data_IF_965223015606
#
_entry.id   IF_965223015606
#
_cell.length_a   1.000
_cell.length_b   1.000
_cell.length_c   1.000
_cell.angle_alpha   90.00
_cell.angle_beta   90.00
_cell.angle_gamma   90.00
#
_symmetry.space_group_name_H-M   'P 1'
#
loop_
_entity.id
_entity.type
_entity.pdbx_description
1 polymer ?
#
# COMPACT_ATOMS: atom_id res chain seq x y z
N UNK A 1 -30.22 13.04 -21.05
CA UNK A 1 -28.46 13.21 -21.16
C UNK A 1 -27.87 12.21 -20.16
N UNK A 2 -26.85 12.26 -21.02
CA UNK A 2 -25.23 11.25 -19.98
C UNK A 2 -24.59 12.61 -20.03
N UNK A 3 -23.84 12.48 -18.84
CA UNK A 3 -22.31 13.05 -18.41
C UNK A 3 -21.66 12.35 -17.70
N UNK A 4 -20.18 12.56 -18.15
CA UNK A 4 -19.23 11.27 -17.50
C UNK A 4 -18.28 12.59 -16.67
N UNK A 5 -18.34 12.43 -15.65
CA UNK A 5 -17.22 13.09 -14.51
C UNK A 5 -15.93 12.08 -14.26
N UNK A 6 -14.77 13.16 -14.57
CA UNK A 6 -13.87 12.83 -13.86
C UNK A 6 -13.26 13.07 -12.78
N UNK A 7 -13.48 12.14 -11.29
CA UNK A 7 -13.32 12.37 -9.91
C UNK A 7 -12.22 11.86 -9.49
N UNK A 8 -11.11 13.41 -8.52
CA UNK A 8 -10.01 12.54 -7.82
C UNK A 8 -10.53 12.91 -6.35
N UNK A 9 -10.47 12.31 -5.32
CA UNK A 9 -10.78 11.54 -4.50
C UNK A 9 -10.08 11.15 -3.28
N UNK A 10 -10.55 11.55 -2.26
CA UNK A 10 -9.94 10.37 -0.59
C UNK A 10 -10.10 9.42 -0.86
N UNK A 11 -9.68 8.36 -0.05
CA UNK A 11 -10.43 7.23 0.14
C UNK A 11 -11.71 7.32 1.28
N UNK A 12 -12.79 6.78 1.29
CA UNK A 12 -13.67 6.84 1.84
C UNK A 12 -14.94 7.83 1.03
N UNK A 13 -14.76 8.52 -0.08
CA UNK A 13 -15.54 9.17 -1.21
C UNK A 13 -16.32 7.99 -1.51
N UNK A 14 -17.24 8.30 -1.63
CA UNK A 14 -18.61 7.86 -1.96
C UNK A 14 -19.39 7.98 -3.43
N UNK A 15 -18.43 8.10 -4.70
CA UNK A 15 -18.35 8.47 -5.53
C UNK A 15 -20.44 8.81 -6.27
N UNK A 16 -20.84 7.55 -5.74
CA UNK A 16 -22.15 7.49 -6.17
C UNK A 16 -23.08 8.70 -4.86
N UNK A 17 -22.58 8.43 -3.70
CA UNK A 17 -23.40 9.74 -3.47
C UNK A 17 -22.79 10.84 -3.88
N UNK A 18 -21.61 11.22 -4.05
CA UNK A 18 -21.45 12.45 -4.57
C UNK A 18 -22.35 12.93 -6.31
N UNK A 19 -22.32 12.02 -6.85
CA UNK A 19 -23.29 12.21 -8.40
C UNK A 19 -24.11 12.49 -7.73
N UNK A 20 -25.33 12.33 -6.94
CA UNK A 20 -26.33 12.36 -6.43
C UNK A 20 -26.61 14.22 -5.65
N UNK A 21 -24.92 14.37 -5.30
CA UNK A 21 -25.55 15.44 -4.14
C UNK A 21 -24.70 16.88 -5.99
N UNK A 22 -24.12 16.32 -6.86
CA UNK A 22 -24.07 17.41 -7.95
C UNK A 22 -25.49 17.33 -8.55
N UNK A 23 -26.46 16.60 -8.45
CA UNK A 23 -27.57 16.58 -8.60
C UNK A 23 -28.84 17.40 -8.83
N UNK A 24 -28.45 17.27 -7.11
CA UNK A 24 -29.03 18.01 -5.76
C UNK A 24 -29.06 19.68 -5.98
N UNK A 25 -27.81 19.74 -6.40
CA UNK A 25 -27.30 21.36 -6.31
C UNK A 25 -27.80 22.27 -7.81
N UNK A 26 -27.65 21.06 -8.42
CA UNK A 26 -28.56 21.28 -10.08
C UNK A 26 -29.88 21.18 -10.21
N UNK A 27 -30.72 21.33 -8.97
CA UNK A 27 -32.01 20.76 -9.03
C UNK A 27 -32.96 19.74 -9.44
N UNK A 28 -31.96 19.18 -9.91
CA UNK A 28 -32.33 17.71 -10.89
C UNK A 28 -31.97 16.30 -9.73
N UNK A 29 -32.18 15.25 -10.80
CA UNK A 29 -31.97 14.01 -10.35
C UNK A 29 -31.05 12.93 -11.22
N UNK A 30 -29.92 12.08 -10.32
CA UNK A 30 -29.36 11.79 -11.37
C UNK A 30 -29.24 10.58 -10.71
N UNK A 31 -28.58 9.03 -11.50
CA UNK A 31 -27.84 7.54 -10.96
C UNK A 31 -26.85 7.15 -11.86
N UNK A 32 -25.76 6.93 -11.38
CA UNK A 32 -25.01 6.53 -12.12
C UNK A 32 -24.99 5.39 -13.06
N UNK A 33 -25.00 5.21 -14.32
CA UNK A 33 -24.76 3.74 -15.13
C UNK A 33 -23.58 3.35 -14.94
N UNK A 34 -22.46 4.08 -14.85
CA UNK A 34 -21.24 2.95 -15.21
C UNK A 34 -20.31 3.67 -13.69
N UNK A 35 -19.25 3.02 -13.21
CA UNK A 35 -17.97 3.87 -12.32
C UNK A 35 -16.97 3.03 -12.78
N UNK A 36 -15.96 3.43 -13.01
CA UNK A 36 -14.70 3.01 -13.60
C UNK A 36 -13.32 3.58 -12.62
N UNK A 37 -12.99 2.67 -11.88
CA UNK A 37 -11.76 3.28 -11.04
C UNK A 37 -10.57 3.07 -11.76
N UNK A 38 -9.97 4.30 -12.38
CA UNK A 38 -8.99 4.41 -13.21
C UNK A 38 -7.35 4.39 -12.70
N UNK A 39 -7.69 5.08 -11.03
CA UNK A 39 -5.99 4.83 -10.45
C UNK A 39 -6.85 4.58 -8.74
N UNK A 40 -5.98 4.00 -8.21
CA UNK A 40 -5.73 3.64 -6.36
C UNK A 40 -4.32 3.53 -5.91
N UNK A 41 -3.72 4.87 -5.28
CA UNK A 41 -1.80 4.86 -5.02
C UNK A 41 -2.07 4.92 -6.25
N UNK A 42 -1.02 3.91 -5.92
CA UNK A 42 0.32 3.62 -7.57
C UNK A 42 -0.45 2.54 -8.36
N UNK A 43 -1.59 2.20 -7.87
CA UNK A 43 -2.14 0.74 -8.92
C UNK A 43 -3.08 2.13 -10.33
N UNK A 44 -3.09 1.51 -11.62
CA UNK A 44 -3.60 1.80 -12.20
C UNK A 44 -4.25 1.13 -13.35
N UNK A 45 -5.48 1.36 -13.99
CA UNK A 45 -6.29 0.51 -15.00
C UNK A 45 -5.18 -0.16 -15.99
N UNK A 46 -4.42 0.80 -16.23
CA UNK A 46 -3.42 0.49 -17.70
C UNK A 46 -2.12 -0.73 -17.01
N UNK A 47 -1.92 -0.88 -15.95
CA UNK A 47 -0.93 -1.71 -15.52
C UNK A 47 -2.19 -3.04 -14.23
N UNK A 48 -2.94 -2.82 -15.20
CA UNK A 48 -4.23 -3.99 -13.96
C UNK A 48 -4.35 -5.29 -14.92
N UNK A 49 -4.13 -6.43 -14.38
CA UNK A 49 -4.85 -7.83 -15.16
C UNK A 49 -6.26 -8.28 -14.80
N UNK A 50 -6.63 -8.53 -15.92
CA UNK A 50 -8.24 -9.09 -16.13
C UNK A 50 -8.34 -10.24 -15.43
N UNK A 51 -9.00 -10.31 -13.95
CA UNK A 51 -9.43 -11.61 -13.38
C UNK A 51 -9.73 -13.12 -13.90
N UNK A 52 -10.53 -13.10 -15.26
CA UNK A 52 -10.59 -13.98 -16.25
C UNK A 52 -9.33 -14.41 -16.30
N UNK A 53 -8.54 -13.78 -17.02
CA UNK A 53 -6.69 -14.11 -17.62
C UNK A 53 -6.06 -14.75 -16.38
N UNK A 54 -6.46 -14.24 -14.93
CA UNK A 54 -5.64 -14.76 -13.69
C UNK A 54 -6.31 -16.16 -13.46
N UNK A 55 -7.29 -16.42 -13.60
CA UNK A 55 -8.31 -17.58 -13.35
C UNK A 55 -7.64 -18.61 -13.82
N UNK A 56 -7.64 -18.12 -15.58
CA UNK A 56 -7.07 -19.23 -16.23
C UNK A 56 -5.77 -19.79 -16.35
N UNK A 57 -5.51 -19.10 -15.87
CA UNK A 57 -3.58 -19.10 -15.06
C UNK A 57 -3.31 -19.82 -13.91
N UNK A 58 -3.64 -21.42 -14.11
CA UNK A 58 -3.49 -22.14 -12.66
C UNK A 58 -2.62 -22.31 -12.36
N UNK A 59 -1.09 -22.00 -12.67
CA UNK A 59 -0.03 -22.27 -12.23
C UNK A 59 0.27 -21.64 -10.88
N UNK A 60 0.55 -21.86 -10.18
CA UNK A 60 1.33 -21.14 -9.02
C UNK A 60 2.24 -20.26 -9.02
N UNK A 61 3.04 -20.75 -9.57
CA UNK A 61 4.65 -19.96 -10.51
C UNK A 61 4.30 -19.17 -10.85
N UNK A 62 2.96 -19.15 -11.99
CA UNK A 62 2.95 -18.31 -12.97
C UNK A 62 2.18 -16.88 -12.13
N UNK A 63 2.06 -16.71 -10.83
CA UNK A 63 1.31 -15.24 -9.98
C UNK A 63 2.27 -15.00 -9.84
N UNK A 64 4.09 -15.13 -9.65
CA UNK A 64 4.71 -14.20 -8.92
C UNK A 64 4.95 -13.08 -9.97
N UNK A 65 4.93 -13.09 -11.04
CA UNK A 65 4.82 -12.29 -12.64
C UNK A 65 3.67 -11.03 -12.39
N UNK A 66 2.91 -11.47 -11.75
CA UNK A 66 1.28 -10.44 -11.15
C UNK A 66 1.74 -9.67 -9.79
N UNK A 67 2.45 -10.05 -9.31
CA UNK A 67 2.67 -9.44 -7.57
C UNK A 67 3.79 -8.33 -8.00
N UNK A 68 3.25 -6.80 -7.43
CA UNK A 68 4.18 -6.12 -7.05
C UNK A 68 5.31 -6.69 -6.04
N UNK A 69 6.54 -5.97 -6.24
CA UNK A 69 7.10 -6.02 -4.77
C UNK A 69 6.85 -4.79 -3.82
N UNK A 70 6.68 -5.48 -2.76
CA UNK A 70 6.05 -4.55 -1.08
C UNK A 70 7.14 -3.65 -1.24
N UNK A 71 7.84 -3.28 -1.46
CA UNK A 71 8.99 -2.20 -1.24
C UNK A 71 8.23 -0.96 -2.38
N UNK A 72 8.08 -1.54 -3.35
CA UNK A 72 7.46 0.08 -4.33
C UNK A 72 6.51 -0.40 -4.23
N UNK A 73 4.82 -0.79 -3.54
CA UNK A 73 3.97 -0.49 -3.02
C UNK A 73 4.08 0.44 -2.19
N UNK A 74 5.05 0.51 -1.34
CA UNK A 74 5.17 0.78 0.54
C UNK A 74 6.38 2.00 -0.14
N UNK A 75 6.27 2.33 -1.42
CA UNK A 75 7.65 3.35 -1.71
C UNK A 75 7.89 4.82 -0.89
N UNK A 76 6.10 5.48 -0.27
CA UNK A 76 6.17 6.73 0.32
C UNK A 76 6.55 6.43 1.80
N UNK A 77 6.73 5.19 2.49
CA UNK A 77 7.40 4.68 3.54
C UNK A 77 9.29 5.01 4.09
N UNK A 78 9.45 5.90 4.43
CA UNK A 78 10.97 5.44 4.90
C UNK A 78 11.36 4.15 5.28
N UNK A 79 12.38 3.89 4.92
CA UNK A 79 13.24 2.35 5.08
C UNK A 79 14.49 2.52 5.90
N UNK A 80 14.89 1.37 6.70
CA UNK A 80 16.10 1.53 7.18
C UNK A 80 16.66 0.34 7.08
N UNK A 81 17.92 0.35 6.90
CA UNK A 81 18.53 -1.24 6.22
C UNK A 81 18.95 -1.97 8.19
N UNK A 82 18.45 -3.14 8.11
CA UNK A 82 19.24 -3.86 9.22
C UNK A 82 19.72 -5.22 8.98
N UNK A 83 20.96 -5.59 10.09
CA UNK A 83 21.40 -6.43 9.68
C UNK A 83 21.15 -8.19 10.15
N UNK A 84 21.98 -8.63 10.65
CA UNK A 84 21.24 -10.56 10.89
C UNK A 84 20.58 -10.00 12.72
N UNK A 85 21.44 -9.78 13.06
CA UNK A 85 21.26 -9.65 15.02
C UNK A 85 19.60 -9.39 15.23
N UNK A 86 19.92 -7.94 14.20
CA UNK A 86 18.31 -7.15 13.88
C UNK A 86 17.28 -7.88 13.54
N UNK A 87 17.50 -8.26 12.49
CA UNK A 87 16.84 -9.05 12.00
C UNK A 87 16.10 -10.14 12.98
N UNK A 88 16.75 -11.02 13.71
CA UNK A 88 16.62 -12.18 14.97
C UNK A 88 15.76 -11.57 16.36
N UNK A 89 15.76 -10.26 16.44
CA UNK A 89 14.96 -9.46 17.11
C UNK A 89 13.62 -9.22 16.90
N UNK A 90 13.85 -8.37 15.61
CA UNK A 90 12.46 -8.39 15.01
C UNK A 90 11.38 -9.53 14.62
N UNK A 91 11.97 -10.42 13.90
CA UNK A 91 11.32 -11.38 14.16
C UNK A 91 10.49 -11.72 14.77
N UNK A 92 11.29 -11.92 16.10
CA UNK A 92 10.52 -12.23 17.80
C UNK A 92 9.22 -10.87 18.06
N UNK A 93 9.31 -10.05 17.59
CA UNK A 93 8.76 -8.74 17.82
C UNK A 93 8.94 -7.91 18.86
N UNK A 94 10.73 -8.28 18.79
CA UNK A 94 10.98 -7.41 20.06
C UNK A 94 11.62 -5.61 19.13
N UNK A 95 11.39 -4.63 20.48
CA UNK A 95 12.22 -3.43 19.74
C UNK A 95 13.39 -3.60 19.96
N UNK A 96 13.95 -2.63 18.82
CA UNK A 96 15.49 -3.08 18.51
C UNK A 96 15.95 -1.22 18.05
N UNK A 97 17.29 -1.08 19.06
CA UNK A 97 18.02 0.14 18.94
C UNK A 97 18.78 0.27 17.51
N UNK A 98 18.84 1.13 16.93
CA UNK A 98 18.86 1.90 15.73
C UNK A 98 19.75 3.20 15.56
N UNK A 99 19.86 3.76 16.80
CA UNK A 99 20.91 5.22 17.03
C UNK A 99 22.19 5.14 16.29
N UNK A 100 22.89 3.97 16.29
CA UNK A 100 24.03 4.19 15.43
C UNK A 100 23.42 4.69 13.70
N UNK A 101 22.80 4.19 12.97
CA UNK A 101 22.49 4.24 11.60
C UNK A 101 21.40 5.21 11.33
N UNK A 102 20.69 5.93 12.14
CA UNK A 102 19.71 7.00 11.83
C UNK A 102 19.97 7.94 13.40
N UNK A 103 20.48 7.75 14.21
CA UNK A 103 20.35 8.62 15.70
C UNK A 103 18.86 8.60 16.22
N UNK A 104 18.60 9.94 17.10
CA UNK A 104 17.27 10.13 17.28
C UNK A 104 15.99 9.89 16.55
N UNK A 105 16.29 10.01 15.26
CA UNK A 105 15.14 10.43 14.55
C UNK A 105 14.15 10.09 15.03
N UNK A 106 12.57 10.19 14.85
CA UNK A 106 11.08 9.73 14.74
C UNK A 106 10.59 9.78 13.39
N UNK A 107 9.74 8.33 13.34
CA UNK A 107 8.98 8.34 12.63
C UNK A 107 7.95 7.83 13.14
N UNK A 108 6.68 7.89 12.37
CA UNK A 108 5.60 7.44 12.68
C UNK A 108 5.80 6.29 11.72
N UNK A 109 5.72 5.65 10.87
CA UNK A 109 6.14 4.26 9.98
C UNK A 109 7.25 4.34 9.26
N UNK A 110 8.18 3.35 9.75
CA UNK A 110 9.02 3.33 8.77
C UNK A 110 9.19 1.72 8.30
N UNK A 111 9.84 1.36 7.05
CA UNK A 111 10.08 -0.14 6.75
C UNK A 111 11.22 -0.71 7.44
N UNK A 112 11.33 -1.76 8.09
CA UNK A 112 12.77 -2.46 7.92
C UNK A 112 13.12 -3.08 6.96
N UNK A 113 14.10 -2.87 6.20
CA UNK A 113 14.62 -3.84 5.04
C UNK A 113 16.06 -4.99 5.30
N UNK A 114 15.97 -5.68 5.05
CA UNK A 114 16.84 -6.47 5.16
C UNK A 114 17.11 -7.69 3.56
N UNK A 115 18.27 -7.03 3.03
CA UNK A 115 18.88 -7.44 1.64
C UNK A 115 17.44 -7.16 0.41
N UNK A 116 17.37 -6.05 0.78
CA UNK A 116 16.17 -5.55 -0.19
C UNK A 116 14.76 -6.31 -0.26
N UNK A 117 14.76 -6.50 0.69
CA UNK A 117 13.07 -7.21 1.52
C UNK A 117 12.84 -6.47 2.28
N UNK A 118 11.51 -5.94 2.49
CA UNK A 118 11.01 -5.80 3.52
C UNK A 118 10.66 -6.19 4.49
N UNK A 119 11.05 -6.86 5.75
CA UNK A 119 10.85 -7.31 6.35
C UNK A 119 9.71 -7.03 8.28
N UNK A 120 9.62 -5.73 8.12
CA UNK A 120 9.10 -5.39 9.07
C UNK A 120 8.07 -3.75 8.79
N UNK A 121 7.00 -3.57 9.36
CA UNK A 121 6.75 -1.80 9.21
C UNK A 121 6.34 -1.95 10.89
N UNK A 122 6.63 -0.55 11.05
CA UNK A 122 6.67 0.12 12.19
C UNK A 122 6.83 1.08 12.84
N UNK A 123 7.36 1.60 13.98
CA UNK A 123 7.39 3.27 14.32
C UNK A 123 8.73 3.25 14.29
N UNK A 124 9.32 4.67 14.48
CA UNK A 124 10.30 4.84 15.11
C UNK A 124 10.44 5.88 16.13
N UNK A 125 11.23 5.88 17.08
CA UNK A 125 11.10 6.93 18.52
C UNK A 125 12.34 6.94 19.50
N UNK A 126 12.77 7.66 19.61
CA UNK A 126 14.42 7.87 20.42
C UNK A 126 15.27 6.57 19.44
N UNK A 127 15.22 6.54 18.39
CA UNK A 127 16.21 6.13 17.39
C UNK A 127 15.91 4.59 18.34
N UNK A 128 14.83 4.18 18.76
CA UNK A 128 14.50 2.84 18.90
C UNK A 128 12.99 2.49 17.72
N UNK A 129 13.35 1.27 17.71
CA UNK A 129 12.60 0.56 16.28
C UNK A 129 11.10 -0.41 17.00
N UNK A 130 10.27 0.17 16.72
CA UNK A 130 9.12 -0.89 17.28
C UNK A 130 8.44 -1.25 16.34
N UNK A 131 8.37 -2.97 16.16
CA UNK A 131 7.68 -3.50 14.85
C UNK A 131 6.39 -3.40 15.42
N UNK A 132 5.24 -3.16 14.27
CA UNK A 132 4.16 -3.38 14.58
C UNK A 132 3.29 -4.36 13.42
N UNK A 133 4.16 -4.67 12.40
CA UNK A 133 3.62 -5.84 11.44
C UNK A 133 4.92 -6.31 11.24
N UNK A 134 5.01 -7.88 11.49
CA UNK A 134 6.32 -9.08 10.61
C UNK A 134 5.60 -9.01 9.52
N UNK A 135 6.41 -9.06 8.55
CA UNK A 135 6.40 -9.60 6.95
C UNK A 135 7.50 -11.39 6.83
N UNK A 136 6.50 -12.13 6.99
CA UNK A 136 6.60 -13.88 6.90
C UNK A 136 7.51 -14.04 5.41
N UNK A 137 8.74 -13.26 5.49
CA UNK A 137 9.75 -13.61 4.12
C UNK A 137 9.97 -14.95 4.03
N UNK A 138 8.96 -15.96 3.44
CA UNK A 138 9.66 -17.14 3.17
C UNK A 138 11.01 -17.28 2.49
N UNK A 139 12.35 -17.84 3.25
CA UNK A 139 13.31 -17.96 2.59
C UNK A 139 13.41 -18.69 1.30
#
# INVERSE_FOLDING_TARGET
QKTTFLVVCNSGTYVRSLANDIALSLNTFCYCTKIIRLRDGIFSQKNSYSLKKLINNRNIGDFKKYLLDIKSVLYHIPTIKINDKKLKLIKNGMKVSMLEEVGSKEYKEILADYHQNVVALGSMKNGIFYPKRILNINE
#
